data_IF_667779161149
#
_entry.id   IF_667779161149
#
_cell.length_a   1.000
_cell.length_b   1.000
_cell.length_c   1.000
_cell.angle_alpha   90.00
_cell.angle_beta   90.00
_cell.angle_gamma   90.00
#
_symmetry.space_group_name_H-M   'P 1'
#
loop_
_entity.id
_entity.type
_entity.pdbx_description
1 polymer ?
#
# COMPACT_ATOMS: atom_id res chain seq x y z
N UNK A 1 5.04 10.45 -33.67
CA UNK A 1 5.17 10.16 -32.37
C UNK A 1 5.80 8.61 -32.43
N UNK A 2 7.08 8.34 -31.28
CA UNK A 2 7.34 6.76 -31.59
C UNK A 2 5.57 6.33 -30.71
N UNK A 3 5.96 5.09 -30.87
CA UNK A 3 4.80 4.22 -30.13
C UNK A 3 5.61 3.52 -28.95
N UNK A 4 5.39 3.76 -27.76
CA UNK A 4 5.97 2.74 -26.60
C UNK A 4 5.52 1.81 -26.60
N UNK A 5 6.80 0.80 -26.32
CA UNK A 5 6.82 -0.59 -26.38
C UNK A 5 6.04 -1.56 -25.53
N UNK A 6 5.24 -2.82 -25.66
CA UNK A 6 4.67 -3.34 -24.82
C UNK A 6 5.53 -4.04 -23.45
N UNK A 7 5.27 -3.93 -22.66
CA UNK A 7 5.77 -4.37 -21.02
C UNK A 7 5.41 -6.03 -20.59
N UNK A 8 6.40 -6.70 -19.81
CA UNK A 8 5.86 -7.90 -19.54
C UNK A 8 5.04 -7.81 -18.56
N UNK A 9 4.17 -8.98 -18.33
CA UNK A 9 3.23 -9.00 -16.76
C UNK A 9 4.12 -8.84 -16.19
N UNK A 10 3.59 -8.81 -14.93
CA UNK A 10 3.87 -8.55 -13.83
C UNK A 10 3.63 -9.47 -12.82
N UNK A 11 2.75 -11.06 -13.34
CA UNK A 11 2.37 -11.64 -12.54
C UNK A 11 3.65 -13.20 -12.62
N UNK A 12 4.00 -13.32 -12.00
CA UNK A 12 4.73 -14.19 -11.70
C UNK A 12 4.63 -15.49 -12.76
N UNK A 13 5.61 -15.74 -13.87
CA UNK A 13 6.05 -17.06 -14.20
C UNK A 13 5.00 -16.72 -15.99
N UNK A 14 4.58 -15.62 -15.67
CA UNK A 14 4.06 -15.34 -16.95
C UNK A 14 4.38 -14.50 -18.46
N UNK A 15 4.62 -15.32 -19.57
CA UNK A 15 5.23 -14.83 -20.61
C UNK A 15 4.75 -13.53 -21.52
N UNK A 16 3.20 -13.16 -21.17
CA UNK A 16 2.49 -12.32 -21.84
C UNK A 16 2.77 -10.86 -22.08
N UNK A 17 2.62 -9.97 -22.85
CA UNK A 17 3.08 -8.94 -23.49
C UNK A 17 1.81 -7.54 -22.93
N UNK A 18 2.24 -6.78 -22.35
CA UNK A 18 0.76 -5.89 -21.71
C UNK A 18 1.12 -3.99 -22.73
N UNK A 19 0.17 -3.70 -23.33
CA UNK A 19 0.03 -2.83 -23.61
C UNK A 19 0.78 -1.21 -22.19
N UNK A 20 2.03 -0.32 -23.11
CA UNK A 20 2.35 0.26 -22.02
C UNK A 20 0.91 1.36 -20.88
N UNK A 21 1.50 0.99 -19.51
CA UNK A 21 0.42 1.18 -18.35
C UNK A 21 -0.26 0.20 -18.09
N UNK A 22 -0.31 -0.60 -18.64
CA UNK A 22 -1.30 -2.16 -17.56
C UNK A 22 -0.17 -2.56 -17.33
N UNK A 23 -0.05 -3.35 -15.93
CA UNK A 23 0.66 -4.27 -15.10
C UNK A 23 0.13 -5.49 -15.01
N UNK A 24 -0.66 -6.06 -15.25
CA UNK A 24 -1.27 -7.35 -15.83
C UNK A 24 -2.21 -7.69 -16.87
N UNK A 25 -1.93 -9.00 -17.36
CA UNK A 25 -2.55 -9.26 -18.50
C UNK A 25 -4.06 -9.69 -18.37
N UNK A 26 -5.30 -10.24 -19.09
CA UNK A 26 -6.63 -9.95 -19.18
C UNK A 26 -6.68 -11.42 -17.64
N UNK A 27 -5.57 -11.85 -17.88
CA UNK A 27 -5.81 -13.19 -17.31
C UNK A 27 -5.85 -13.56 -15.55
N UNK A 28 -4.41 -12.34 -15.77
CA UNK A 28 -4.06 -11.56 -14.54
C UNK A 28 -4.76 -10.73 -13.90
N UNK A 29 -5.40 -9.80 -14.74
CA UNK A 29 -5.92 -9.02 -14.07
C UNK A 29 -6.89 -8.89 -12.63
N UNK A 30 -7.83 -10.45 -12.85
CA UNK A 30 -8.54 -10.63 -11.82
C UNK A 30 -8.26 -10.96 -10.58
N UNK A 31 -7.13 -11.27 -10.32
CA UNK A 31 -6.18 -11.60 -9.67
C UNK A 31 -5.63 -10.86 -8.44
N UNK A 32 -5.56 -9.51 -9.25
CA UNK A 32 -4.92 -8.32 -9.01
C UNK A 32 -6.03 -7.12 -8.23
N UNK A 33 -7.05 -7.61 -8.03
CA UNK A 33 -8.27 -6.55 -7.82
C UNK A 33 -7.87 -4.91 -7.18
N UNK A 34 -6.96 -4.52 -6.34
CA UNK A 34 -5.96 -3.48 -5.77
C UNK A 34 -5.79 -2.70 -6.43
N UNK A 35 -5.42 -3.13 -8.08
CA UNK A 35 -4.50 -2.35 -9.16
C UNK A 35 -5.94 -1.44 -9.80
N UNK A 36 -6.92 -2.18 -9.66
CA UNK A 36 -8.36 -1.37 -11.04
C UNK A 36 -9.25 -1.08 -9.73
N UNK A 37 -9.03 -1.20 -8.27
CA UNK A 37 -10.44 -0.49 -7.85
C UNK A 37 -9.87 1.02 -7.26
N UNK A 38 -10.96 1.73 -7.49
CA UNK A 38 -10.36 2.91 -7.12
C UNK A 38 -10.06 3.44 -5.53
N UNK A 39 -9.67 4.44 -5.55
CA UNK A 39 -8.49 4.86 -3.79
C UNK A 39 -9.91 4.67 -3.19
N UNK A 40 -11.34 5.67 -3.25
CA UNK A 40 -12.12 5.96 -2.50
C UNK A 40 -12.96 4.59 -2.18
N UNK A 41 -13.16 3.24 -3.08
CA UNK A 41 -13.59 1.69 -2.58
C UNK A 41 -12.80 0.76 -1.76
N UNK A 42 -11.44 1.58 -1.72
CA UNK A 42 -10.04 0.89 -1.03
C UNK A 42 -10.24 1.28 0.67
N UNK A 43 -11.26 2.71 0.61
CA UNK A 43 -11.29 3.18 1.97
C UNK A 43 -10.64 4.18 2.06
N UNK A 44 -9.67 4.80 1.32
CA UNK A 44 -9.13 6.31 1.44
C UNK A 44 -10.27 7.52 0.90
N UNK A 45 -10.59 7.70 1.78
CA UNK A 45 -12.21 8.63 1.74
C UNK A 45 -11.89 9.86 2.70
N UNK A 46 -13.20 10.77 2.66
CA UNK A 46 -12.99 12.11 3.79
C UNK A 46 -13.06 11.62 5.13
N UNK A 47 -13.79 10.35 5.54
CA UNK A 47 -13.72 9.88 6.63
C UNK A 47 -12.05 9.63 7.00
N UNK A 48 -11.37 8.54 6.61
CA UNK A 48 -10.14 8.56 6.76
C UNK A 48 -9.16 9.67 6.87
N UNK A 49 -9.25 11.01 6.47
CA UNK A 49 -8.25 11.96 5.92
C UNK A 49 -8.42 12.49 7.75
N UNK A 50 -9.99 12.57 8.54
CA UNK A 50 -10.31 12.67 9.48
C UNK A 50 -9.56 12.01 10.71
N UNK A 51 -9.84 10.43 10.60
CA UNK A 51 -9.53 9.86 11.49
C UNK A 51 -7.52 9.63 11.52
N UNK A 52 -7.46 9.62 10.22
CA UNK A 52 -5.59 9.52 9.94
C UNK A 52 -5.22 11.20 10.75
N UNK A 53 -5.58 12.31 10.71
CA UNK A 53 -5.40 13.49 11.80
C UNK A 53 -5.32 13.26 12.93
N UNK A 54 -6.39 13.15 13.48
CA UNK A 54 -6.52 12.70 15.09
C UNK A 54 -5.74 11.73 15.32
N UNK A 55 -5.14 10.41 14.98
CA UNK A 55 -4.09 9.53 15.10
C UNK A 55 -3.00 10.36 14.93
N UNK A 56 -2.81 10.74 13.89
CA UNK A 56 -1.13 11.35 14.43
C UNK A 56 -1.13 12.69 15.07
N UNK A 57 -1.73 13.31 15.53
CA UNK A 57 -1.78 14.05 16.83
C UNK A 57 -1.72 13.04 18.09
N UNK A 58 -2.40 12.18 18.45
CA UNK A 58 -2.25 11.49 19.55
C UNK A 58 -0.96 10.65 19.58
N UNK A 59 -0.89 10.04 18.16
CA UNK A 59 0.95 9.33 17.93
C UNK A 59 1.59 10.07 17.30
N UNK A 60 2.33 11.36 17.58
CA UNK A 60 3.10 12.15 16.86
C UNK A 60 4.85 11.68 16.31
N UNK A 61 4.85 10.61 16.98
CA UNK A 61 6.63 9.94 17.03
C UNK A 61 6.39 8.75 15.70
N UNK A 62 7.44 8.85 14.92
CA UNK A 62 7.47 7.62 14.20
C UNK A 62 7.78 6.02 15.46
N UNK A 63 7.11 5.19 15.49
CA UNK A 63 6.96 3.65 16.01
C UNK A 63 8.55 3.30 15.82
N UNK A 64 8.94 3.27 14.48
CA UNK A 64 10.07 2.55 14.19
C UNK A 64 11.26 3.44 14.72
N UNK A 65 11.37 4.71 14.51
CA UNK A 65 12.68 5.75 14.57
C UNK A 65 12.55 5.49 16.58
N UNK A 66 11.23 5.90 17.39
CA UNK A 66 11.23 5.46 18.53
C UNK A 66 11.98 4.28 19.44
N UNK A 67 11.21 3.03 18.69
CA UNK A 67 12.35 2.19 18.73
C UNK A 67 14.17 1.98 18.91
N UNK A 68 14.13 2.96 18.06
CA UNK A 68 15.94 3.04 17.91
C UNK A 68 16.82 4.37 18.71
N UNK A 69 15.43 4.75 19.69
CA UNK A 69 16.07 6.52 20.44
C UNK A 69 15.57 7.19 19.90
N UNK A 70 15.65 7.73 18.67
CA UNK A 70 15.27 8.49 18.21
C UNK A 70 13.79 9.13 17.98
N UNK A 71 13.85 10.65 18.15
CA UNK A 71 12.85 11.22 18.02
C UNK A 71 12.01 11.90 16.64
N UNK A 72 11.42 11.43 15.60
CA UNK A 72 11.27 11.52 14.58
C UNK A 72 9.85 12.15 14.22
N UNK A 73 9.35 12.71 13.95
CA UNK A 73 7.84 13.13 13.72
C UNK A 73 7.37 12.51 13.14
N UNK A 74 6.25 11.96 13.19
CA UNK A 74 5.12 10.85 11.98
C UNK A 74 4.23 11.71 10.95
N UNK A 75 4.50 11.50 10.03
CA UNK A 75 3.86 11.73 8.99
C UNK A 75 2.69 10.73 8.01
N UNK A 76 3.05 9.87 8.59
CA UNK A 76 2.29 8.15 7.65
C UNK A 76 1.49 8.26 8.23
N UNK A 77 0.06 7.74 8.75
CA UNK A 77 -0.38 6.16 9.51
C UNK A 77 -0.48 5.50 8.11
N UNK A 78 0.53 4.05 8.61
CA UNK A 78 0.36 2.71 7.83
C UNK A 78 -0.33 1.62 8.79
N UNK A 79 -0.86 0.63 7.69
CA UNK A 79 -1.12 -0.28 8.24
C UNK A 79 -0.32 -1.62 8.30
N UNK A 80 0.07 -2.30 10.21
CA UNK A 80 1.09 -2.71 10.09
C UNK A 80 0.81 -4.54 9.51
N UNK A 81 -0.35 -4.75 8.94
CA UNK A 81 -1.13 -6.18 8.49
C UNK A 81 -1.80 -5.12 7.35
N UNK A 82 -1.02 -5.35 5.86
CA UNK A 82 -1.63 -4.59 5.17
C UNK A 82 -3.23 -5.09 4.83
N UNK A 83 -4.26 -4.51 4.85
CA UNK A 83 -5.43 -4.86 4.78
C UNK A 83 -5.95 -5.32 3.60
N UNK A 84 -5.71 -5.38 2.39
CA UNK A 84 -5.64 -6.16 0.70
C UNK A 84 -7.32 -5.86 0.48
N UNK A 85 -7.62 -4.78 0.85
CA UNK A 85 -9.43 -4.70 0.48
C UNK A 85 -10.50 -5.28 1.72
N UNK A 86 -9.76 -5.81 2.86
CA UNK A 86 -10.30 -5.43 3.90
C UNK A 86 -10.78 -4.67 4.66
N UNK A 87 -11.94 -4.35 4.93
CA UNK A 87 -12.47 -2.85 5.71
C UNK A 87 -12.25 -3.28 7.12
N UNK A 88 -12.78 -4.61 7.92
CA UNK A 88 -12.32 -4.62 9.43
C UNK A 88 -11.15 -4.25 9.48
N UNK A 89 -9.78 -5.14 9.34
CA UNK A 89 -8.82 -4.81 9.24
C UNK A 89 -8.00 -3.44 8.69
N UNK A 90 -8.63 -2.79 8.08
CA UNK A 90 -8.23 -1.04 7.31
C UNK A 90 -9.00 -0.11 8.31
N UNK A 91 -9.67 -0.24 9.59
CA UNK A 91 -10.50 0.34 10.18
C UNK A 91 -9.95 0.50 11.97
N UNK A 92 -9.47 -1.11 12.26
CA UNK A 92 -8.52 -1.56 12.88
C UNK A 92 -7.44 -1.05 13.50
N UNK A 93 -7.77 0.52 14.51
CA UNK A 93 -7.10 1.09 15.12
C UNK A 93 -5.42 0.67 15.84
N UNK A 94 -5.88 -0.86 15.99
CA UNK A 94 -4.74 -1.60 16.94
C UNK A 94 -3.49 -2.25 15.42
N UNK A 95 -3.90 -2.01 14.28
CA UNK A 95 -3.75 -2.18 13.14
C UNK A 95 -2.91 -0.68 12.66
N UNK A 96 -2.76 0.04 13.29
CA UNK A 96 -2.83 1.23 12.86
C UNK A 96 -1.26 1.52 13.58
N UNK A 97 0.27 2.08 12.55
CA UNK A 97 1.00 2.81 13.03
C UNK A 97 1.84 4.14 12.57
N UNK A 98 2.37 4.80 13.36
CA UNK A 98 2.64 6.31 13.21
C UNK A 98 3.69 6.00 12.74
N UNK A 99 4.12 6.48 11.58
CA UNK A 99 5.98 5.90 11.01
C UNK A 99 6.01 7.78 9.82
N UNK A 100 7.36 7.87 9.76
CA UNK A 100 7.90 8.78 9.04
C UNK A 100 7.92 8.20 7.47
N UNK A 101 7.82 9.17 6.33
CA UNK A 101 8.15 8.84 4.98
C UNK A 101 9.14 7.88 4.96
N UNK A 102 10.29 8.01 5.30
CA UNK A 102 11.45 7.10 5.03
C UNK A 102 11.36 5.94 5.91
N UNK A 103 10.79 5.29 6.83
CA UNK A 103 10.21 4.39 7.42
C UNK A 103 9.19 4.01 6.35
N UNK A 104 8.15 4.54 6.67
CA UNK A 104 6.92 3.87 5.60
C UNK A 104 7.45 3.58 4.50
N UNK A 105 8.40 4.26 3.91
CA UNK A 105 9.07 3.62 1.92
C UNK A 105 9.58 2.25 2.53
N UNK A 106 10.52 2.07 3.35
CA UNK A 106 11.23 0.95 3.71
C UNK A 106 10.27 -0.57 4.07
N UNK A 107 9.62 -0.24 4.77
CA UNK A 107 8.15 -1.32 4.91
C UNK A 107 7.95 -1.44 3.50
N UNK A 108 7.34 -0.37 3.13
CA UNK A 108 6.44 -0.63 1.62
C UNK A 108 7.23 -1.57 0.78
N UNK A 109 8.75 -1.25 0.63
CA UNK A 109 9.49 -1.68 -0.24
C UNK A 109 9.78 -3.34 0.18
N UNK A 110 9.97 -3.27 0.99
CA UNK A 110 10.45 -4.82 1.98
C UNK A 110 9.33 -5.93 2.79
N UNK A 111 8.06 -5.76 2.85
CA UNK A 111 6.93 -5.77 3.43
C UNK A 111 5.68 -6.09 2.42
N UNK A 112 5.47 -4.87 1.70
CA UNK A 112 4.08 -4.66 1.39
C UNK A 112 4.42 -4.79 -0.02
N UNK A 113 4.89 -4.73 -0.69
CA UNK A 113 5.15 -5.02 -2.10
C UNK A 113 5.05 -6.06 -3.22
N UNK A 114 5.16 -7.27 -2.00
CA UNK A 114 5.15 -8.68 -2.21
C UNK A 114 3.88 -9.76 -2.53
N UNK A 115 3.07 -9.74 -3.28
CA UNK A 115 1.76 -9.92 -3.29
C UNK A 115 1.93 -11.78 -3.23
N UNK A 116 1.07 -12.15 -1.86
CA UNK A 116 1.20 -13.68 -1.48
C UNK A 116 0.16 -14.54 -2.63
N UNK A 117 0.96 -15.32 -3.37
CA UNK A 117 -0.02 -16.43 -4.12
C UNK A 117 -0.04 -17.92 -3.69
N UNK A 118 -1.41 -18.03 -3.27
CA UNK A 118 -1.72 -19.10 -2.53
C UNK A 118 -2.76 -19.89 -4.20
N UNK A 119 -1.43 -21.19 -4.32
CA UNK A 119 -2.09 -22.00 -5.04
C UNK A 119 -2.52 -22.80 -5.07
#
# INVERSE_FOLDING_TARGET
>A
MPYRPKTPCHHPGCPELVEAGRLYCEKHLPLHPEVTRPAAKRGYNRRWQKARKSYLEAHPLCVMCAKQGKYVRATVVDHIIPHRGDQKLFWDQNNWQSLCKSCHDKKTLTEDINPTYTY
#
